data_IF_463192139262
#
_entry.id   IF_463192139262
#
_cell.length_a   1.000
_cell.length_b   1.000
_cell.length_c   1.000
_cell.angle_alpha   90.00
_cell.angle_beta   90.00
_cell.angle_gamma   90.00
#
_symmetry.space_group_name_H-M   'P 1'
#
loop_
_entity.id
_entity.type
_entity.pdbx_description
1 polymer ?
#
# COMPACT_ATOMS: atom_id res chain seq x y z
N UNK A 1 15.66 5.91 -8.71
CA UNK A 1 15.16 7.02 -7.77
C UNK A 1 13.62 7.35 -8.29
N UNK A 2 13.18 6.78 -9.61
CA UNK A 2 11.98 7.80 -10.15
C UNK A 2 10.30 6.81 -8.91
N UNK A 3 10.36 5.57 -9.32
CA UNK A 3 9.40 4.82 -8.30
C UNK A 3 9.13 4.96 -6.91
N UNK A 4 9.90 5.43 -6.37
CA UNK A 4 9.82 6.13 -4.73
C UNK A 4 9.18 7.76 -4.83
N UNK A 5 8.86 8.39 -5.75
CA UNK A 5 8.39 9.63 -5.95
C UNK A 5 6.87 9.19 -6.19
N UNK A 6 6.96 7.96 -7.29
CA UNK A 6 5.68 7.79 -7.58
C UNK A 6 4.49 7.37 -5.96
N UNK A 7 5.13 6.21 -5.76
CA UNK A 7 4.96 5.81 -4.46
C UNK A 7 4.27 6.68 -3.31
N UNK A 8 5.36 7.59 -3.24
CA UNK A 8 5.11 8.81 -2.21
C UNK A 8 3.80 9.76 -2.57
N UNK A 9 3.53 9.85 -4.03
CA UNK A 9 2.56 11.07 -4.72
C UNK A 9 1.35 10.09 -4.26
N UNK A 10 0.88 9.29 -4.39
CA UNK A 10 -0.77 8.03 -3.53
C UNK A 10 -0.62 8.85 -2.33
N UNK A 11 0.72 8.33 -1.27
CA UNK A 11 -0.08 9.46 -0.27
C UNK A 11 -0.84 10.73 -0.16
N UNK A 12 0.04 11.48 -0.81
CA UNK A 12 -0.36 13.15 -1.13
C UNK A 12 -1.64 12.84 -1.56
N UNK A 13 -2.22 11.94 -2.32
CA UNK A 13 -3.97 11.96 -2.98
C UNK A 13 -4.80 11.24 -2.20
N UNK A 14 -4.34 10.57 -1.10
CA UNK A 14 -5.09 10.86 0.31
C UNK A 14 -6.06 12.15 0.54
N UNK A 15 -5.14 13.05 0.41
CA UNK A 15 -5.76 14.50 1.56
C UNK A 15 -6.73 14.94 0.08
N UNK A 16 -6.85 14.89 -1.04
CA UNK A 16 -7.78 15.70 -1.65
C UNK A 16 -9.26 14.56 -1.87
N UNK A 17 -8.88 12.99 -2.02
CA UNK A 17 -9.77 12.35 -1.13
C UNK A 17 -10.39 12.77 -0.45
N UNK A 18 -10.06 12.47 0.65
CA UNK A 18 -10.72 12.85 1.80
C UNK A 18 -11.38 13.89 1.63
N UNK A 19 -10.70 15.35 1.33
CA UNK A 19 -11.47 16.92 1.26
C UNK A 19 -12.44 17.08 0.14
N UNK A 20 -12.94 16.11 -0.93
CA UNK A 20 -13.67 15.96 -2.15
C UNK A 20 -14.79 14.99 -0.94
N UNK A 21 -14.11 13.77 -0.69
CA UNK A 21 -15.63 13.06 0.59
C UNK A 21 -16.23 14.06 1.31
N UNK A 22 -15.64 15.12 2.17
CA UNK A 22 -15.96 15.80 3.37
C UNK A 22 -16.91 17.15 2.79
N UNK A 23 -17.10 17.19 2.02
CA UNK A 23 -17.65 18.64 0.57
C UNK A 23 -18.77 17.59 -0.14
N UNK A 24 -19.08 16.85 0.45
CA UNK A 24 -19.88 15.27 -0.32
C UNK A 24 -20.20 15.71 -1.99
N UNK A 25 -18.50 15.76 -2.25
CA UNK A 25 -18.46 15.47 -3.83
C UNK A 25 -18.03 14.10 -4.45
N UNK A 26 -18.78 13.05 -3.97
CA UNK A 26 -17.81 11.75 -4.62
C UNK A 26 -18.01 11.44 -5.37
N UNK A 27 -18.30 12.25 -6.63
CA UNK A 27 -18.16 12.15 -7.87
C UNK A 27 -16.17 11.96 -8.47
N UNK A 28 -15.99 13.47 -7.44
CA UNK A 28 -14.58 14.15 -7.40
C UNK A 28 -13.71 13.45 -6.85
N UNK A 29 -14.04 12.46 -5.62
CA UNK A 29 -13.37 11.74 -4.69
C UNK A 29 -13.48 10.53 -5.73
N UNK A 30 -14.44 9.60 -6.25
CA UNK A 30 -14.33 8.57 -7.28
C UNK A 30 -12.73 8.76 -7.89
N UNK A 31 -12.54 9.96 -8.78
CA UNK A 31 -11.97 10.46 -10.17
C UNK A 31 -10.65 10.45 -9.57
N UNK A 32 -10.38 11.03 -8.59
CA UNK A 32 -8.95 11.51 -7.83
C UNK A 32 -8.88 10.10 -7.08
N UNK A 33 -9.43 8.86 -6.96
CA UNK A 33 -9.34 8.03 -6.45
C UNK A 33 -8.77 6.91 -7.88
N UNK A 34 -9.63 6.64 -8.82
CA UNK A 34 -9.22 6.54 -10.22
C UNK A 34 -8.05 6.83 -10.55
N UNK A 35 -7.52 8.33 -10.42
CA UNK A 35 -6.27 8.60 -11.59
C UNK A 35 -5.23 8.22 -10.32
N UNK A 36 -5.74 7.94 -8.75
CA UNK A 36 -4.22 7.09 -7.95
C UNK A 36 -3.86 5.81 -8.56
N UNK A 37 -5.14 5.18 -8.51
CA UNK A 37 -4.89 3.52 -9.07
C UNK A 37 -4.50 3.33 -10.16
N UNK A 38 -4.88 4.02 -11.52
CA UNK A 38 -4.46 3.85 -13.06
C UNK A 38 -2.74 4.28 -12.74
N UNK A 39 -2.45 5.70 -12.22
CA UNK A 39 -0.80 5.95 -11.55
C UNK A 39 -0.29 4.72 -10.98
N UNK A 40 -0.86 3.99 -10.21
CA UNK A 40 -0.16 3.31 -9.71
C UNK A 40 0.22 1.82 -10.51
N UNK A 41 -0.68 0.96 -11.42
CA UNK A 41 -0.83 0.51 -12.30
C UNK A 41 0.63 0.79 -13.68
N UNK A 42 0.59 1.92 -13.75
CA UNK A 42 1.76 2.41 -14.68
C UNK A 42 2.89 1.88 -14.25
N UNK A 43 3.42 2.73 -12.89
CA UNK A 43 4.41 2.40 -12.50
C UNK A 43 4.89 0.78 -12.16
N UNK A 44 4.17 0.30 -11.62
CA UNK A 44 4.49 -1.48 -11.45
C UNK A 44 4.84 -1.68 -12.89
N UNK A 45 4.34 -1.09 -14.17
CA UNK A 45 4.56 -1.61 -15.76
C UNK A 45 5.78 -1.52 -15.95
N UNK A 46 6.11 0.48 -15.73
CA UNK A 46 6.98 0.70 -15.88
C UNK A 46 8.76 0.52 -15.09
N UNK A 47 8.18 0.44 -14.06
CA UNK A 47 9.28 -0.25 -13.01
C UNK A 47 10.09 -1.44 -13.56
N UNK A 48 9.25 -2.95 -13.94
CA UNK A 48 9.10 -3.94 -14.62
C UNK A 48 10.00 -3.69 -15.40
N UNK A 49 9.69 -3.15 -16.38
CA UNK A 49 10.29 -2.73 -17.83
C UNK A 49 11.33 -1.87 -18.02
N UNK A 50 11.76 -1.25 -17.06
CA UNK A 50 13.38 -0.91 -16.47
C UNK A 50 14.12 -1.62 -16.16
N UNK A 51 13.66 -2.58 -15.56
CA UNK A 51 14.60 -3.37 -14.58
C UNK A 51 15.27 -2.59 -13.42
N UNK A 52 14.69 -1.74 -12.91
CA UNK A 52 15.00 -0.78 -11.71
C UNK A 52 14.39 -0.94 -10.83
N UNK A 53 14.34 -2.72 -10.33
CA UNK A 53 13.24 -2.45 -8.98
C UNK A 53 14.62 -2.70 -7.93
N UNK A 54 14.40 -1.63 -7.25
CA UNK A 54 15.02 -1.50 -5.80
C UNK A 54 14.26 -2.26 -4.76
N UNK A 55 15.12 -3.11 -3.94
CA UNK A 55 14.59 -3.71 -2.56
C UNK A 55 13.83 -2.45 -1.55
N UNK A 56 14.30 -1.57 -1.55
CA UNK A 56 13.79 -0.24 -0.75
C UNK A 56 12.65 0.19 -1.40
N UNK A 57 12.36 0.34 -2.75
CA UNK A 57 11.15 0.87 -3.62
C UNK A 57 10.43 -0.03 -3.73
N UNK A 58 10.56 -1.52 -3.70
CA UNK A 58 9.65 -2.56 -3.47
C UNK A 58 8.39 -1.95 -2.09
N UNK A 59 9.37 -2.27 -1.23
CA UNK A 59 8.90 -2.06 0.28
C UNK A 59 8.26 -0.98 0.28
N UNK A 60 8.69 0.28 0.15
CA UNK A 60 7.84 1.67 -0.14
C UNK A 60 6.37 1.61 -0.23
N UNK A 61 6.65 1.14 -1.97
CA UNK A 61 5.51 0.73 -2.76
C UNK A 61 4.23 0.01 -1.90
N UNK A 62 4.43 -1.07 -1.33
CA UNK A 62 4.00 -1.69 -0.53
C UNK A 62 3.02 -1.24 0.85
N UNK A 63 4.22 -0.25 1.61
CA UNK A 63 3.56 0.45 2.69
C UNK A 63 2.93 1.02 2.05
N UNK A 64 3.15 2.14 1.19
CA UNK A 64 2.20 3.20 0.56
C UNK A 64 0.88 3.07 0.32
N UNK A 65 0.34 2.02 -0.46
CA UNK A 65 -0.78 1.18 -1.01
C UNK A 65 -1.56 0.53 0.33
N UNK A 66 -1.07 0.19 1.46
CA UNK A 66 -1.93 0.07 2.64
C UNK A 66 -1.53 1.29 3.26
N UNK A 67 -1.30 2.11 3.65
CA UNK A 67 -1.41 3.73 4.02
C UNK A 67 -2.97 4.19 3.21
N UNK A 68 -2.64 4.32 1.74
CA UNK A 68 -3.03 4.72 0.62
C UNK A 68 -4.97 4.04 1.40
N UNK A 69 -4.82 2.36 1.12
CA UNK A 69 -6.49 1.85 1.53
C UNK A 69 -6.57 1.66 2.70
N UNK A 70 -6.18 1.60 3.80
CA UNK A 70 -6.79 1.77 5.26
C UNK A 70 -7.15 3.56 5.54
N UNK A 71 -5.85 4.01 5.04
CA UNK A 71 -7.00 5.64 5.55
C UNK A 71 -8.04 6.37 4.82
N UNK A 72 -8.05 5.69 3.79
CA UNK A 72 -9.75 5.49 2.97
C UNK A 72 -11.05 4.56 3.84
N UNK A 73 -10.54 3.80 4.14
CA UNK A 73 -11.48 2.87 4.56
C UNK A 73 -12.05 3.37 5.89
N UNK A 74 -10.87 4.06 6.75
CA UNK A 74 -10.99 4.50 8.33
C UNK A 74 -12.02 5.92 7.81
N UNK A 75 -11.93 6.41 6.75
CA UNK A 75 -12.64 7.74 6.22
C UNK A 75 -14.06 7.29 6.55
N UNK A 76 -13.61 6.49 5.18
CA UNK A 76 -15.29 6.22 4.70
C UNK A 76 -16.56 5.20 6.17
N UNK A 77 -15.56 4.66 7.15
CA UNK A 77 -15.80 3.75 8.07
C UNK A 77 -16.78 5.32 9.22
N UNK A 78 -16.14 6.27 9.48
CA UNK A 78 -16.10 7.34 9.70
C UNK A 78 -17.24 8.25 9.30
N UNK A 79 -17.49 8.25 8.18
CA UNK A 79 -18.56 8.95 7.31
C UNK A 79 -19.59 8.20 7.21
N UNK A 80 -19.99 6.89 7.25
CA UNK A 80 -21.20 6.70 7.18
C UNK A 80 -21.59 6.46 8.55
N UNK A 81 -20.90 6.69 9.41
CA UNK A 81 -21.39 6.54 11.23
C UNK A 81 -21.95 5.26 11.09
N UNK A 82 -21.05 4.18 10.61
CA UNK A 82 -21.64 2.71 10.88
C UNK A 82 -20.83 2.01 11.85
N UNK A 83 -21.57 1.00 12.65
CA UNK A 83 -20.52 0.51 13.50
C UNK A 83 -19.97 -1.01 12.85
N UNK A 84 -20.77 -1.77 12.07
CA UNK A 84 -20.79 -2.89 11.09
C UNK A 84 -19.42 -2.61 10.01
N UNK A 85 -19.51 -1.52 9.12
CA UNK A 85 -18.39 -0.88 8.57
C UNK A 85 -17.23 -0.71 9.19
N UNK A 86 -16.91 0.09 10.84
CA UNK A 86 -16.27 0.19 11.55
C UNK A 86 -15.32 -1.44 12.01
N UNK A 87 -16.33 -2.42 12.20
CA UNK A 87 -15.82 -3.38 12.64
C UNK A 87 -15.18 -4.30 10.92
N UNK A 88 -16.05 -4.58 10.09
CA UNK A 88 -15.53 -4.80 9.22
C UNK A 88 -13.78 -3.75 8.28
N UNK A 89 -13.66 -2.80 8.73
CA UNK A 89 -12.74 -2.03 8.36
C UNK A 89 -11.34 -2.59 9.41
N UNK A 90 -11.54 -2.77 10.70
CA UNK A 90 -10.70 -2.77 11.96
C UNK A 90 -10.36 -4.65 11.29
N UNK A 91 -11.12 -5.50 10.94
CA UNK A 91 -10.95 -6.80 10.41
C UNK A 91 -9.70 -6.65 9.17
N UNK A 92 -10.25 -5.65 8.12
CA UNK A 92 -9.41 -5.90 7.26
C UNK A 92 -8.05 -5.34 7.34
N UNK A 93 -7.82 -4.18 8.45
CA UNK A 93 -6.56 -3.70 8.31
C UNK A 93 -5.87 -4.49 9.19
N UNK A 94 -6.39 -5.44 10.24
CA UNK A 94 -5.51 -6.42 10.91
C UNK A 94 -5.66 -7.57 10.45
N UNK A 95 -6.14 -7.97 8.82
CA UNK A 95 -5.47 -8.98 8.01
C UNK A 95 -3.99 -8.61 6.88
N UNK A 96 -4.72 -7.42 6.50
CA UNK A 96 -3.11 -6.82 6.20
C UNK A 96 -2.11 -6.48 6.70
N UNK A 97 -1.83 -6.15 7.84
CA UNK A 97 -0.50 -6.38 8.41
C UNK A 97 -0.27 -7.51 8.97
N UNK A 98 -1.48 -8.29 9.54
CA UNK A 98 -0.61 -9.82 9.97
C UNK A 98 0.01 -10.64 9.23
N UNK A 99 -0.47 -10.69 7.67
CA UNK A 99 -0.22 -11.35 5.94
C UNK A 99 1.46 -10.14 5.68
N UNK A 100 1.05 -9.18 5.82
CA UNK A 100 2.52 -8.71 5.88
C UNK A 100 3.78 -8.74 7.03
N UNK A 101 3.35 -9.19 8.16
CA UNK A 101 4.32 -9.32 9.35
C UNK A 101 4.45 -11.06 8.76
N UNK A 102 4.00 -11.44 8.40
CA UNK A 102 4.65 -13.11 7.65
C UNK A 102 5.37 -13.05 6.66
N UNK A 103 4.93 -12.54 6.09
CA UNK A 103 5.64 -12.77 4.59
C UNK A 103 6.96 -11.94 4.89
N UNK A 104 7.09 -11.02 5.92
CA UNK A 104 8.31 -10.08 6.01
C UNK A 104 9.39 -11.55 7.08
N UNK A 105 8.52 -12.13 7.54
CA UNK A 105 9.11 -13.18 8.75
C UNK A 105 9.86 -14.06 7.79
N UNK A 106 9.15 -14.80 6.89
CA UNK A 106 9.38 -15.53 5.56
C UNK A 106 10.34 -16.02 5.10
N UNK A 107 10.73 -14.56 4.50
CA UNK A 107 11.74 -13.87 3.56
C UNK A 107 13.04 -13.94 4.77
N UNK A 108 12.91 -13.61 6.01
CA UNK A 108 14.20 -13.07 7.04
C UNK A 108 15.20 -14.66 7.08
N UNK A 109 14.19 -15.25 7.67
CA UNK A 109 14.21 -17.21 7.92
C UNK A 109 14.59 -18.06 6.44
N UNK A 110 14.42 -17.49 5.42
CA UNK A 110 15.09 -18.09 4.13
C UNK A 110 16.56 -17.39 3.90
N UNK A 111 16.58 -16.77 4.15
CA UNK A 111 17.51 -15.44 3.87
C UNK A 111 18.71 -16.08 4.95
N UNK A 112 18.32 -16.14 6.15
CA UNK A 112 19.58 -16.95 7.00
C UNK A 112 19.30 -18.02 7.06
N UNK A 113 18.67 -19.29 6.37
CA UNK A 113 18.69 -20.44 6.05
C UNK A 113 19.67 -19.98 4.80
N UNK A 114 20.02 -19.21 3.95
CA UNK A 114 20.46 -19.77 2.89
C UNK A 114 22.44 -19.47 3.16
N UNK A 115 22.02 -17.98 4.16
CA UNK A 115 23.55 -18.11 4.65
C UNK A 115 24.16 -18.99 5.55
N UNK A 116 23.58 -19.97 6.01
CA UNK A 116 23.90 -21.11 7.17
C UNK A 116 24.33 -21.77 6.06
N UNK A 117 23.63 -22.46 5.15
CA UNK A 117 24.18 -23.43 4.12
C UNK A 117 25.21 -22.85 3.63
N UNK A 118 25.22 -21.70 2.97
CA UNK A 118 26.55 -21.53 2.39
C UNK A 118 28.01 -21.54 3.35
N UNK A 119 27.61 -21.00 4.58
CA UNK A 119 28.82 -21.23 5.98
C UNK A 119 29.05 -22.64 6.21
N UNK A 120 28.52 -23.82 6.12
CA UNK A 120 28.83 -24.99 5.89
C UNK A 120 29.23 -25.79 4.88
N UNK A 121 29.66 -25.52 3.76
CA UNK A 121 30.12 -25.76 2.06
C UNK A 121 31.31 -25.11 2.21
N UNK A 122 32.14 -24.81 3.01
CA UNK A 122 33.59 -24.06 2.84
C UNK A 122 34.30 -24.85 4.16
#
# INVERSE_FOLDING_TARGET
>A
MIPNLISLSRIFLIFPIIFCMMINNIYLAILFFLIASFTDFLDGYFARYLHQESILGANLDLLADKIFVSSLLIFISFHFDNLIFLMMTILIIAREISIGTIRQYLLETKNENKIKVNSLGK
#
